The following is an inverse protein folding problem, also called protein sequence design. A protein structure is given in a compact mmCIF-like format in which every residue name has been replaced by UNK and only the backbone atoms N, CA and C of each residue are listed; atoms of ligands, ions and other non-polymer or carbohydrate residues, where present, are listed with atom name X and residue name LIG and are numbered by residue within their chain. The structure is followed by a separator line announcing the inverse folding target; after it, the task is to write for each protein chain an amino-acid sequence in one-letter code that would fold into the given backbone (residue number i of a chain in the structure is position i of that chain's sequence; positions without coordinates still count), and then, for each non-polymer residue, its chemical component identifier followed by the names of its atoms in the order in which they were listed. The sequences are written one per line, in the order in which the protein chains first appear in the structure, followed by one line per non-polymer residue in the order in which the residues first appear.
data_IF_933737631675
#
_entry.id   IF_933737631675
#
_cell.length_a   1.000
_cell.length_b   1.000
_cell.length_c   1.000
_cell.angle_alpha   90.00
_cell.angle_beta   90.00
_cell.angle_gamma   90.00
#
_symmetry.space_group_name_H-M   'P 1'
#
loop_
_entity.id
_entity.type
_entity.pdbx_description
1 polymer ?
#
# COMPACT_ATOMS: atom_id res chain seq x y z
N UNK A 1 -30.71 15.45 -38.61
CA UNK A 1 -30.07 14.99 -36.92
C UNK A 1 -28.76 14.71 -36.71
N UNK A 2 -27.99 13.78 -37.77
CA UNK A 2 -26.46 13.61 -37.89
C UNK A 2 -25.75 14.52 -37.35
N UNK A 3 -25.81 15.80 -37.86
CA UNK A 3 -24.76 17.11 -37.31
C UNK A 3 -24.76 17.22 -35.98
N UNK A 4 -25.85 17.25 -35.29
CA UNK A 4 -26.30 17.69 -34.02
C UNK A 4 -25.61 16.47 -33.17
N UNK A 5 -25.76 15.26 -33.35
CA UNK A 5 -25.19 14.01 -32.56
C UNK A 5 -23.99 14.49 -32.84
N UNK A 6 -22.89 14.61 -33.68
CA UNK A 6 -21.58 15.25 -33.66
C UNK A 6 -21.42 15.67 -32.71
N UNK A 7 -21.73 16.88 -32.84
CA UNK A 7 -21.41 18.33 -31.67
C UNK A 7 -21.63 17.68 -30.67
N UNK A 8 -22.72 17.05 -30.21
CA UNK A 8 -22.86 16.78 -28.82
C UNK A 8 -22.11 15.37 -28.31
N UNK A 9 -21.37 14.65 -29.22
CA UNK A 9 -20.37 13.77 -28.66
C UNK A 9 -18.76 14.35 -28.56
N UNK A 10 -18.84 15.41 -29.48
CA UNK A 10 -17.86 16.05 -29.59
C UNK A 10 -17.28 17.39 -28.29
N UNK A 11 -18.12 17.96 -27.53
CA UNK A 11 -18.48 18.82 -26.34
C UNK A 11 -18.24 17.35 -25.26
N UNK A 12 -18.82 16.56 -25.29
CA UNK A 12 -17.90 15.76 -23.94
C UNK A 12 -16.82 15.26 -24.05
N UNK A 13 -16.19 14.64 -25.52
CA UNK A 13 -14.89 14.20 -25.55
C UNK A 13 -13.86 15.57 -25.08
N UNK A 14 -14.34 17.08 -25.67
CA UNK A 14 -13.45 17.99 -25.11
C UNK A 14 -13.42 18.16 -23.32
N UNK A 15 -14.86 18.31 -22.86
CA UNK A 15 -14.97 18.01 -21.24
C UNK A 15 -14.04 17.31 -20.71
N UNK A 16 -14.39 15.96 -21.15
CA UNK A 16 -13.43 14.86 -20.26
C UNK A 16 -12.12 15.17 -20.78
N UNK A 17 -11.38 15.74 -21.46
CA UNK A 17 -10.13 15.91 -21.99
C UNK A 17 -9.91 17.25 -21.13
N UNK A 18 -10.35 18.00 -21.42
CA UNK A 18 -10.02 19.03 -19.98
C UNK A 18 -9.87 18.76 -18.42
N UNK A 19 -11.19 17.77 -17.93
CA UNK A 19 -11.06 17.17 -16.32
C UNK A 19 -9.48 16.50 -16.57
N UNK A 20 -9.09 15.58 -17.11
CA UNK A 20 -8.00 14.91 -16.91
C UNK A 20 -6.72 15.65 -17.25
N UNK A 21 -6.51 16.83 -17.96
CA UNK A 21 -5.27 17.89 -17.81
C UNK A 21 -5.26 18.14 -16.85
N UNK A 22 -6.74 18.74 -16.52
CA UNK A 22 -6.27 19.81 -14.96
C UNK A 22 -6.53 19.05 -13.75
N UNK A 23 -6.85 17.60 -13.48
CA UNK A 23 -6.19 17.11 -12.52
C UNK A 23 -5.08 17.20 -11.60
N UNK A 24 -4.84 17.72 -10.22
CA UNK A 24 -3.51 18.08 -9.75
C UNK A 24 -2.90 16.65 -9.49
N UNK A 25 -1.75 16.33 -10.47
CA UNK A 25 -1.01 15.06 -9.80
C UNK A 25 -0.47 15.10 -8.34
N UNK A 26 -1.31 14.64 -7.33
CA UNK A 26 -0.86 14.25 -6.03
C UNK A 26 0.46 13.98 -6.18
N UNK A 27 1.59 14.54 -6.09
CA UNK A 27 2.74 14.23 -5.79
C UNK A 27 3.25 13.26 -4.54
N UNK A 28 3.70 11.90 -4.57
CA UNK A 28 3.75 11.35 -3.51
C UNK A 28 5.01 11.62 -2.91
N UNK A 29 4.85 12.10 -1.72
CA UNK A 29 6.31 12.40 -1.27
C UNK A 29 6.65 11.21 -0.50
N UNK A 30 7.59 11.08 -0.98
CA UNK A 30 8.30 9.53 -0.65
C UNK A 30 9.39 10.36 0.67
N UNK A 31 9.08 9.84 1.32
CA UNK A 31 9.65 10.65 3.41
C UNK A 31 10.83 9.32 2.99
N UNK A 32 12.05 9.87 3.11
CA UNK A 32 13.42 8.92 3.08
C UNK A 32 12.79 8.29 4.39
N UNK A 33 13.24 7.18 4.61
CA UNK A 33 13.78 6.59 5.78
C UNK A 33 14.95 7.18 6.68
N UNK A 34 15.77 7.91 6.94
CA UNK A 34 16.97 8.10 7.20
C UNK A 34 17.16 7.22 8.50
N UNK A 35 17.78 6.06 8.58
CA UNK A 35 18.35 5.09 9.69
C UNK A 35 19.11 5.24 10.70
N UNK A 36 18.63 6.07 11.67
CA UNK A 36 19.95 6.34 12.51
C UNK A 36 20.27 5.06 13.29
N UNK A 37 21.70 4.48 12.70
CA UNK A 37 22.19 3.74 13.45
C UNK A 37 22.91 4.26 14.73
N UNK A 38 22.07 4.23 16.05
CA UNK A 38 22.85 4.16 17.55
C UNK A 38 23.73 2.87 17.25
N UNK A 39 24.98 3.06 17.25
CA UNK A 39 26.31 2.59 17.77
C UNK A 39 26.07 2.49 19.49
N UNK A 40 25.42 1.23 20.38
CA UNK A 40 25.66 1.60 21.31
C UNK A 40 27.65 1.20 21.93
N UNK A 41 28.07 1.98 21.94
CA UNK A 41 29.46 1.74 22.44
C UNK A 41 29.43 1.62 23.92
N UNK A 42 29.84 0.13 24.21
CA UNK A 42 30.02 -0.36 25.47
C UNK A 42 30.95 0.37 26.10
N UNK A 43 30.49 1.34 26.98
CA UNK A 43 32.05 2.16 28.56
C UNK A 43 32.43 1.03 28.62
N UNK A 44 33.68 0.97 29.15
CA UNK A 44 34.37 0.34 30.18
C UNK A 44 34.69 1.18 31.29
N UNK A 45 34.15 0.32 32.57
CA UNK A 45 34.25 1.29 33.39
C UNK A 45 35.54 1.89 34.09
N UNK A 46 36.36 2.61 34.64
CA UNK A 46 36.92 2.91 35.63
C UNK A 46 36.96 3.29 36.84
N UNK A 47 37.26 2.84 37.88
CA UNK A 47 37.02 3.54 39.12
C UNK A 47 38.18 4.78 39.54
N UNK A 48 37.34 5.49 40.79
CA UNK A 48 38.27 6.28 41.68
C UNK A 48 38.65 7.79 41.45
N UNK A 49 37.71 8.76 42.23
CA UNK A 49 38.13 9.80 42.83
C UNK A 49 38.30 11.27 42.16
N UNK A 50 38.21 12.28 42.40
CA UNK A 50 37.34 13.71 42.25
C UNK A 50 38.95 15.01 41.93
N UNK A 51 38.37 15.60 41.42
CA UNK A 51 38.68 17.46 41.23
C UNK A 51 38.26 17.96 40.53
N UNK A 52 37.67 19.40 40.43
CA UNK A 52 37.27 20.09 39.68
C UNK A 52 37.91 21.42 38.41
N UNK A 53 37.27 22.24 37.68
CA UNK A 53 37.83 23.37 36.95
C UNK A 53 38.24 23.09 35.46
N UNK A 54 37.87 23.73 34.86
CA UNK A 54 37.88 24.89 34.29
C UNK A 54 36.77 25.69 33.29
N UNK A 55 35.58 26.32 33.11
CA UNK A 55 35.82 27.41 31.69
C UNK A 55 36.09 27.27 30.83
N UNK A 56 35.94 26.87 29.27
CA UNK A 56 36.87 27.72 28.30
C UNK A 56 35.59 27.61 27.14
N UNK A 57 34.54 29.12 27.13
CA UNK A 57 34.27 29.35 26.20
C UNK A 57 34.98 29.49 25.04
N UNK A 58 34.81 29.29 23.81
CA UNK A 58 35.17 29.75 22.60
C UNK A 58 34.25 29.80 21.42
N UNK A 59 33.48 30.64 20.51
CA UNK A 59 32.83 31.53 19.51
C UNK A 59 32.90 30.73 18.95
N UNK A 60 31.76 30.94 17.61
CA UNK A 60 31.11 30.67 16.30
C UNK A 60 32.62 31.12 15.00
N UNK A 61 32.68 30.01 14.50
CA UNK A 61 33.00 30.81 13.07
C UNK A 61 32.13 29.77 11.84
N UNK A 62 31.16 30.85 11.02
CA UNK A 62 30.63 30.34 9.93
C UNK A 62 31.59 30.03 8.89
N UNK A 63 31.19 28.53 8.23
CA UNK A 63 32.04 28.09 6.88
C UNK A 63 30.82 28.37 5.64
N UNK A 64 30.83 29.58 4.80
CA UNK A 64 29.85 28.88 3.80
C UNK A 64 30.43 28.10 2.73
N UNK A 65 29.32 26.93 1.92
CA UNK A 65 29.93 25.67 0.84
C UNK A 65 29.97 26.36 -0.23
N UNK A 66 31.51 25.77 -0.79
CA UNK A 66 31.58 25.93 -2.09
C UNK A 66 30.92 25.36 -3.39
N UNK A 67 30.52 26.56 -4.75
CA UNK A 67 29.67 25.83 -5.39
C UNK A 67 30.38 24.59 -6.66
N UNK A 68 29.78 24.17 -7.35
CA UNK A 68 30.07 22.59 -7.70
C UNK A 68 30.51 23.10 -9.18
N UNK A 69 31.87 22.42 -10.00
CA UNK A 69 32.61 22.89 -11.45
C UNK A 69 31.92 22.10 -12.20
N UNK A 70 31.25 22.42 -13.16
CA UNK A 70 30.32 22.16 -14.30
C UNK A 70 31.85 20.85 -14.86
N UNK A 71 31.42 19.14 -15.22
CA UNK A 71 32.25 18.63 -15.95
C UNK A 71 31.67 18.35 -17.39
N UNK A 72 32.73 18.69 -18.27
CA UNK A 72 32.28 18.26 -19.47
C UNK A 72 31.91 17.05 -20.16
N UNK A 73 30.57 17.14 -20.89
CA UNK A 73 29.85 16.13 -21.77
C UNK A 73 30.76 15.63 -22.96
N UNK A 74 31.45 14.72 -22.60
CA UNK A 74 32.26 13.62 -24.26
C UNK A 74 30.78 12.96 -24.76
N UNK A 75 31.09 13.11 -26.12
CA UNK A 75 29.93 12.18 -27.40
C UNK A 75 30.31 10.78 -27.58
N UNK A 76 29.58 10.05 -26.93
CA UNK A 76 29.37 8.20 -27.35
C UNK A 76 28.90 8.33 -28.54
N UNK A 77 29.82 7.68 -29.21
CA UNK A 77 29.19 6.91 -30.50
C UNK A 77 28.13 6.14 -30.75
N UNK A 78 27.29 6.05 -31.46
CA UNK A 78 26.14 5.43 -31.89
C UNK A 78 26.69 3.75 -32.34
N UNK A 79 27.02 2.91 -31.72
CA UNK A 79 27.08 1.48 -32.09
C UNK A 79 25.52 0.94 -32.89
N UNK A 80 25.55 0.62 -34.26
CA UNK A 80 24.36 -0.22 -35.06
C UNK A 80 24.16 -1.03 -34.15
N UNK A 81 22.31 -0.94 -33.95
CA UNK A 81 21.58 -2.12 -33.38
C UNK A 81 21.65 -3.10 -34.67
N UNK A 82 21.65 -4.38 -34.59
CA UNK A 82 21.49 -5.61 -35.76
C UNK A 82 20.23 -5.81 -34.37
N UNK A 83 19.49 -6.01 -35.80
CA UNK A 83 18.18 -6.95 -35.94
C UNK A 83 18.69 -8.53 -34.99
N UNK A 84 17.85 -8.62 -34.01
CA UNK A 84 17.72 -10.08 -33.63
C UNK A 84 16.97 -10.54 -34.39
N UNK A 85 16.94 -11.67 -35.05
CA UNK A 85 15.94 -12.69 -36.06
C UNK A 85 15.90 -13.33 -34.99
N UNK A 86 14.28 -13.57 -34.51
CA UNK A 86 13.47 -14.14 -34.05
C UNK A 86 13.92 -15.72 -34.29
N UNK A 87 13.19 -16.34 -32.81
CA UNK A 87 13.05 -18.02 -32.66
C UNK A 87 12.13 -18.06 -33.85
N UNK A 88 12.52 -18.87 -34.65
CA UNK A 88 10.99 -20.01 -35.10
C UNK A 88 10.48 -20.80 -34.54
N UNK A 89 9.40 -20.62 -33.42
CA UNK A 89 8.82 -21.40 -32.38
C UNK A 89 8.55 -22.62 -33.99
N UNK A 90 8.89 -24.00 -33.17
CA UNK A 90 8.45 -25.32 -34.01
C UNK A 90 6.83 -25.26 -33.97
N UNK A 91 6.55 -25.81 -35.44
CA UNK A 91 4.71 -25.80 -35.32
C UNK A 91 4.39 -27.15 -34.54
N UNK A 92 5.46 -28.31 -33.66
CA UNK A 92 4.83 -29.10 -33.33
C UNK A 92 4.58 -28.78 -31.40
N UNK A 93 4.97 -27.53 -31.43
CA UNK A 93 4.75 -26.89 -30.09
C UNK A 93 3.82 -26.50 -29.62
N UNK A 94 2.91 -25.73 -31.09
CA UNK A 94 1.68 -25.11 -31.46
C UNK A 94 0.83 -26.03 -31.65
N UNK A 95 0.64 -27.43 -31.89
CA UNK A 95 -0.12 -28.93 -31.99
C UNK A 95 -0.30 -29.27 -30.77
N UNK A 96 1.06 -29.56 -30.15
CA UNK A 96 0.96 -29.78 -28.09
C UNK A 96 0.06 -28.93 -27.59
N UNK A 97 -0.16 -27.52 -27.67
CA UNK A 97 -0.86 -26.80 -26.66
C UNK A 97 -2.19 -27.04 -27.29
N UNK A 98 -2.32 -27.12 -28.63
CA UNK A 98 -4.26 -27.17 -29.10
C UNK A 98 -4.30 -28.38 -28.99
N UNK A 99 -4.07 -29.22 -28.59
CA UNK A 99 -4.13 -31.15 -28.11
C UNK A 99 -4.45 -30.88 -26.45
N UNK A 100 -3.72 -30.21 -26.22
CA UNK A 100 -3.83 -30.40 -24.47
C UNK A 100 -5.12 -29.56 -24.08
N UNK A 101 -5.50 -28.23 -24.82
CA UNK A 101 -6.69 -27.49 -24.62
C UNK A 101 -7.59 -28.23 -24.84
N UNK A 102 -7.84 -28.84 -26.40
CA UNK A 102 -9.25 -29.83 -26.03
C UNK A 102 -9.54 -31.16 -25.71
N UNK A 103 -7.85 -31.56 -24.72
CA UNK A 103 -8.60 -32.67 -23.82
C UNK A 103 -8.81 -32.06 -22.74
N UNK A 104 -8.57 -31.13 -22.49
CA UNK A 104 -9.53 -30.33 -20.99
C UNK A 104 -10.71 -29.90 -21.53
N UNK A 105 -11.78 -29.44 -22.26
CA UNK A 105 -12.66 -29.32 -22.98
C UNK A 105 -13.56 -30.15 -22.58
N UNK A 106 -12.89 -30.98 -23.48
CA UNK A 106 -13.89 -32.81 -23.20
C UNK A 106 -13.67 -33.33 -21.63
N UNK A 107 -13.15 -33.21 -20.91
CA UNK A 107 -13.44 -33.62 -19.66
C UNK A 107 -14.08 -32.56 -18.44
N UNK A 108 -14.21 -31.71 -18.82
CA UNK A 108 -15.26 -30.34 -18.42
C UNK A 108 -16.30 -30.10 -17.76
N UNK A 109 -16.95 -31.48 -18.46
CA UNK A 109 -18.91 -31.16 -18.13
C UNK A 109 -19.57 -31.86 -17.06
N UNK A 110 -19.13 -32.80 -16.32
CA UNK A 110 -19.75 -34.01 -15.66
C UNK A 110 -19.74 -33.52 -13.87
N UNK A 111 -19.05 -32.48 -13.43
CA UNK A 111 -18.79 -32.35 -12.36
C UNK A 111 -19.01 -31.23 -11.54
N UNK A 112 -19.96 -30.22 -12.03
CA UNK A 112 -20.36 -28.50 -11.09
C UNK A 112 -21.77 -28.98 -10.88
N UNK A 113 -21.97 -30.15 -9.88
CA UNK A 113 -22.58 -29.97 -8.87
C UNK A 113 -22.84 -31.07 -7.52
N UNK A 114 -22.03 -29.95 -6.75
CA UNK A 114 -22.27 -30.02 -5.11
C UNK A 114 -20.71 -29.45 -4.61
N UNK A 115 -20.80 -28.04 -5.16
CA UNK A 115 -19.89 -27.07 -4.38
C UNK A 115 -21.15 -27.38 -2.59
N UNK A 116 -20.40 -28.26 -1.80
CA UNK A 116 -20.50 -27.79 -0.44
C UNK A 116 -20.42 -26.39 -0.11
N UNK A 117 -21.66 -26.18 0.69
CA UNK A 117 -21.88 -24.97 1.26
C UNK A 117 -20.75 -25.01 2.36
N UNK A 118 -19.31 -24.61 2.30
CA UNK A 118 -18.44 -24.19 3.41
C UNK A 118 -18.40 -23.02 3.66
N UNK A 119 -19.26 -23.17 5.01
CA UNK A 119 -19.52 -21.72 5.85
C UNK A 119 -18.24 -21.09 5.94
N UNK A 120 -18.63 -19.91 5.52
CA UNK A 120 -17.68 -18.40 5.48
C UNK A 120 -16.71 -18.57 6.86
N UNK A 121 -15.17 -19.04 6.95
CA UNK A 121 -14.44 -19.35 7.41
C UNK A 121 -14.18 -17.95 8.29
N UNK A 122 -14.67 -17.09 9.15
CA UNK A 122 -14.72 -16.00 9.90
C UNK A 122 -13.04 -15.85 10.45
N UNK A 123 -12.78 -14.70 10.60
CA UNK A 123 -11.25 -14.27 11.04
C UNK A 123 -11.33 -14.59 12.24
N UNK A 124 -10.39 -15.39 13.09
CA UNK A 124 -10.71 -15.71 14.79
C UNK A 124 -10.10 -14.80 15.45
N UNK A 125 -9.47 -13.64 15.16
CA UNK A 125 -8.52 -12.84 16.10
C UNK A 125 -8.81 -11.52 15.45
N UNK A 126 -8.82 -10.37 15.85
CA UNK A 126 -8.88 -9.16 15.02
C UNK A 126 -8.81 -8.08 16.41
N UNK A 127 -7.56 -7.90 16.77
CA UNK A 127 -7.13 -6.65 17.71
C UNK A 127 -6.91 -5.45 17.07
N UNK A 128 -7.68 -4.74 17.51
CA UNK A 128 -7.69 -2.93 17.63
C UNK A 128 -7.26 -2.12 18.54
N UNK A 129 -5.41 -1.54 18.39
CA UNK A 129 -5.08 -0.58 19.28
C UNK A 129 -5.73 0.61 19.13
N UNK A 130 -6.75 0.70 19.99
CA UNK A 130 -7.35 1.84 19.92
C UNK A 130 -6.96 2.69 20.86
N UNK A 131 -6.99 4.30 20.97
CA UNK A 131 -7.00 4.80 21.83
C UNK A 131 -7.41 5.36 23.15
N UNK A 132 -7.33 5.61 23.96
CA UNK A 132 -7.49 5.32 25.59
C UNK A 132 -8.70 5.85 26.03
N UNK A 133 -9.75 6.37 24.76
CA UNK A 133 -10.70 6.35 25.53
C UNK A 133 -12.27 5.93 25.54
N UNK A 134 -12.99 6.03 26.30
CA UNK A 134 -13.82 4.65 26.53
C UNK A 134 -15.19 4.91 25.39
N UNK A 135 -15.23 6.06 24.59
CA UNK A 135 -16.25 5.91 24.24
C UNK A 135 -15.68 5.24 22.00
N UNK A 136 -14.19 5.21 21.88
CA UNK A 136 -13.45 4.82 20.97
C UNK A 136 -13.30 3.20 21.14
N UNK A 137 -13.33 2.72 22.21
CA UNK A 137 -13.43 1.08 22.97
C UNK A 137 -15.14 0.50 22.08
N UNK A 138 -15.65 1.02 22.09
CA UNK A 138 -17.24 0.76 21.90
C UNK A 138 -17.34 0.80 20.07
N UNK A 139 -16.80 1.90 19.38
CA UNK A 139 -16.56 2.36 18.47
C UNK A 139 -15.93 0.70 17.72
N UNK A 140 -14.49 1.03 18.18
CA UNK A 140 -13.84 -0.04 18.14
C UNK A 140 -14.25 -1.84 17.79
N UNK A 141 -14.70 -1.85 18.84
CA UNK A 141 -15.70 -3.23 19.04
C UNK A 141 -16.66 -3.40 17.67
N UNK A 142 -16.90 -2.68 17.25
CA UNK A 142 -18.31 -2.20 16.19
C UNK A 142 -17.05 -2.01 14.66
N UNK A 143 -16.01 -1.60 14.56
CA UNK A 143 -15.51 -1.30 13.58
C UNK A 143 -14.68 -3.07 13.42
N UNK A 144 -14.40 -3.61 14.36
CA UNK A 144 -13.91 -4.98 14.55
C UNK A 144 -15.39 -6.28 13.79
N UNK A 145 -16.30 -6.27 14.49
CA UNK A 145 -16.99 -6.95 14.19
C UNK A 145 -17.11 -6.63 12.65
N UNK A 146 -17.32 -5.52 12.22
CA UNK A 146 -17.92 -5.39 10.62
C UNK A 146 -16.79 -5.67 9.90
N UNK A 147 -15.67 -5.62 9.98
CA UNK A 147 -14.34 -6.31 9.24
C UNK A 147 -14.24 -7.81 9.35
N UNK A 148 -14.24 -8.08 10.47
CA UNK A 148 -14.90 -9.94 10.94
C UNK A 148 -15.37 -10.39 9.79
N UNK A 149 -16.98 -9.68 9.90
CA UNK A 149 -17.76 -9.85 9.00
C UNK A 149 -17.67 -10.44 7.16
N UNK A 150 -17.13 -9.12 7.28
CA UNK A 150 -16.10 -8.68 5.79
C UNK A 150 -15.43 -9.31 4.65
N UNK A 151 -14.20 -9.29 5.64
CA UNK A 151 -12.70 -10.18 5.76
C UNK A 151 -12.48 -11.68 5.60
N UNK A 152 -11.96 -12.28 4.96
CA UNK A 152 -11.58 -13.46 5.20
C UNK A 152 -9.87 -13.45 4.50
N UNK A 153 -8.95 -14.00 5.61
CA UNK A 153 -7.58 -13.71 5.49
C UNK A 153 -7.24 -15.30 4.10
N UNK A 154 -7.04 -15.36 3.09
CA UNK A 154 -6.64 -16.15 2.38
C UNK A 154 -5.44 -17.34 2.95
N UNK A 155 -4.66 -16.60 3.27
CA UNK A 155 -3.51 -17.39 4.06
C UNK A 155 -3.79 -16.95 5.76
N UNK A 156 -2.99 -17.65 6.29
CA UNK A 156 -2.29 -18.13 7.57
C UNK A 156 -1.32 -16.86 7.88
N UNK A 157 -1.52 -15.76 8.95
CA UNK A 157 -0.31 -14.63 9.32
C UNK A 157 -1.14 -13.60 9.84
N UNK A 158 -0.12 -12.86 10.16
CA UNK A 158 -0.11 -11.69 10.83
C UNK A 158 0.50 -10.13 9.78
N UNK A 159 -1.36 -9.56 9.96
CA UNK A 159 -0.84 -8.24 8.91
C UNK A 159 -1.48 -6.95 10.14
N UNK A 160 -0.69 -6.08 10.18
CA UNK A 160 -0.50 -4.95 11.32
C UNK A 160 -0.64 -3.75 10.18
N UNK A 161 -1.89 -3.18 9.88
CA UNK A 161 -1.91 -1.33 9.76
C UNK A 161 -2.25 -0.45 9.81
N UNK A 162 -2.58 0.38 9.83
CA UNK A 162 -3.28 1.47 9.63
C UNK A 162 -4.21 2.25 8.82
N UNK A 163 -5.58 2.02 9.02
CA UNK A 163 -6.63 2.68 8.69
C UNK A 163 -7.27 3.92 8.74
N UNK A 164 -7.03 5.03 8.39
CA UNK A 164 -7.80 6.03 8.64
C UNK A 164 -9.01 6.10 7.92
N UNK A 165 -10.21 6.59 8.74
CA UNK A 165 -11.73 6.55 7.95
C UNK A 165 -11.97 8.48 8.49
N UNK A 166 -12.99 8.57 7.79
CA UNK A 166 -13.72 10.10 8.26
C UNK A 166 -15.08 9.75 8.81
N UNK A 167 -15.13 10.91 9.84
CA UNK A 167 -16.74 10.47 10.42
C UNK A 167 -17.75 10.20 9.69
N UNK A 168 -18.16 10.26 8.66
CA UNK A 168 -19.23 9.72 7.78
C UNK A 168 -18.84 8.22 7.65
N UNK A 169 -17.87 7.72 8.13
CA UNK A 169 -17.23 6.37 7.85
C UNK A 169 -16.80 5.79 6.15
N UNK A 170 -16.68 7.41 5.47
CA UNK A 170 -15.82 6.74 4.20
C UNK A 170 -13.93 7.02 4.39
N UNK A 171 -13.72 5.88 3.47
CA UNK A 171 -12.44 5.23 3.79
C UNK A 171 -11.05 6.20 2.81
N UNK A 172 -10.06 6.28 3.72
CA UNK A 172 -10.00 7.60 3.26
C UNK A 172 -8.31 7.49 2.74
N UNK A 173 -7.62 6.37 3.96
CA UNK A 173 -6.39 6.02 3.46
C UNK A 173 -6.01 4.76 3.79
N UNK A 174 -5.23 3.89 4.19
CA UNK A 174 -4.57 2.49 4.39
C UNK A 174 -2.87 2.81 4.33
N UNK A 175 -2.32 2.78 5.31
CA UNK A 175 -1.22 2.07 5.51
C UNK A 175 -0.52 0.74 6.24
N UNK A 176 -0.59 -0.05 5.36
CA UNK A 176 0.32 -1.19 6.07
C UNK A 176 1.59 -0.99 6.67
N UNK A 177 1.74 -1.21 8.08
CA UNK A 177 2.89 -1.11 8.91
C UNK A 177 3.87 -2.49 8.91
N UNK A 178 2.97 -3.46 8.95
CA UNK A 178 3.62 -5.16 9.00
C UNK A 178 3.00 -5.92 8.39
N UNK A 179 3.47 -6.93 7.61
CA UNK A 179 2.73 -8.05 7.13
C UNK A 179 4.27 -9.18 6.86
N UNK A 180 2.85 -10.46 7.06
CA UNK A 180 3.91 -11.57 6.75
C UNK A 180 3.87 -12.46 5.70
N UNK A 181 2.35 -11.81 4.78
CA UNK A 181 2.51 -12.49 3.55
C UNK A 181 2.20 -11.30 2.53
N UNK A 182 2.93 -11.61 1.80
CA UNK A 182 2.34 -10.20 0.54
C UNK A 182 1.04 -10.73 -0.23
N UNK A 183 0.58 -11.71 -0.40
CA UNK A 183 -1.12 -12.31 -0.59
C UNK A 183 -1.90 -11.31 0.10
N UNK A 184 -2.08 -11.77 1.39
CA UNK A 184 -2.58 -11.39 2.58
C UNK A 184 -2.65 -9.58 2.20
N UNK A 185 -1.21 -9.40 1.99
CA UNK A 185 -1.40 -7.53 1.88
C UNK A 185 -2.18 -7.11 0.86
N UNK A 186 -2.31 -7.75 -0.37
CA UNK A 186 -2.98 -7.83 -1.55
C UNK A 186 -4.14 -7.59 -1.58
N UNK A 187 -4.40 -8.87 -0.76
CA UNK A 187 -6.28 -8.80 -0.56
C UNK A 187 -6.91 -8.06 0.39
N UNK A 188 -6.12 -7.71 1.64
CA UNK A 188 -6.75 -6.79 2.31
C UNK A 188 -6.96 -4.72 1.64
N UNK A 189 -6.08 -4.92 0.84
CA UNK A 189 -5.72 -3.52 0.12
C UNK A 189 -6.78 -3.20 -0.87
N UNK A 190 -7.22 -4.89 -1.39
CA UNK A 190 -8.52 -4.88 -2.53
C UNK A 190 -9.51 -4.72 -1.97
N UNK A 191 -10.03 -5.24 -0.58
CA UNK A 191 -11.28 -5.34 -0.02
C UNK A 191 -11.69 -4.10 0.71
N UNK A 192 -10.64 -3.81 1.74
CA UNK A 192 -10.57 -2.58 2.36
C UNK A 192 -11.22 -0.97 1.58
N UNK A 193 -10.45 -1.19 0.28
CA UNK A 193 -11.38 -0.04 -0.22
C UNK A 193 -12.92 -0.53 -0.62
N UNK A 194 -13.19 -1.41 -0.65
CA UNK A 194 -14.83 -1.51 -1.40
C UNK A 194 -15.25 -1.56 -0.34
N UNK A 195 -15.10 -1.94 1.13
CA UNK A 195 -16.03 -1.73 2.43
C UNK A 195 -16.42 -0.80 2.94
N UNK A 196 -17.95 -0.83 3.40
CA UNK A 196 -18.54 0.36 3.83
C UNK A 196 -18.13 -0.02 5.50
N UNK A 197 -17.44 1.11 6.51
CA UNK A 197 -17.34 1.33 7.44
C UNK A 197 -18.57 2.13 8.56
N UNK A 198 -19.17 1.66 9.56
CA UNK A 198 -20.18 2.81 10.33
C UNK A 198 -19.33 4.34 10.55
N UNK A 199 -20.54 4.98 10.27
CA UNK A 199 -19.60 6.48 10.69
C UNK A 199 -19.61 6.60 12.54
N UNK A 200 -18.68 7.27 12.39
CA UNK A 200 -18.36 7.76 13.99
C UNK A 200 -19.23 8.17 14.84
N UNK A 201 -19.00 7.92 15.99
CA UNK A 201 -20.43 7.93 17.03
C UNK A 201 -19.69 8.77 18.01
N UNK A 202 -20.68 9.26 18.85
CA UNK A 202 -19.79 10.27 20.57
C UNK A 202 -19.03 11.13 20.02
N UNK A 203 -18.16 11.23 20.74
CA UNK A 203 -16.87 12.29 20.87
C UNK A 203 -16.12 11.84 19.63
N UNK A 204 -15.61 10.82 19.18
CA UNK A 204 -14.86 10.79 17.43
C UNK A 204 -15.89 11.27 16.27
N UNK A 205 -17.08 11.97 16.95
CA UNK A 205 -17.51 12.90 15.60
C UNK A 205 -17.47 14.37 15.10
N UNK A 206 -16.27 14.56 16.35
CA UNK A 206 -15.49 16.09 16.62
C UNK A 206 -14.40 15.63 15.88
N UNK A 207 -13.46 14.59 15.67
CA UNK A 207 -12.63 14.57 14.39
C UNK A 207 -13.20 14.23 13.19
N UNK A 208 -12.48 15.17 12.02
CA UNK A 208 -13.12 15.31 10.90
C UNK A 208 -12.29 13.58 10.38
N UNK A 209 -11.42 13.44 10.65
CA UNK A 209 -10.17 11.91 10.18
C UNK A 209 -10.18 11.14 11.22
N UNK A 210 -10.06 9.60 11.42
CA UNK A 210 -9.20 9.25 12.75
C UNK A 210 -8.70 7.86 12.31
N UNK A 211 -7.54 7.88 12.47
CA UNK A 211 -6.44 6.58 12.14
C UNK A 211 -6.99 5.63 13.01
N UNK A 212 -7.27 4.69 12.83
CA UNK A 212 -7.42 3.24 13.93
C UNK A 212 -6.20 2.10 13.22
N UNK A 213 -5.34 1.86 13.94
CA UNK A 213 -4.42 0.62 14.02
C UNK A 213 -4.88 -1.18 14.71
N UNK A 214 -4.89 -1.42 13.22
CA UNK A 214 -5.43 -2.72 13.25
C UNK A 214 -4.84 -4.26 12.60
N UNK A 215 -4.52 -4.84 14.02
CA UNK A 215 -3.96 -6.15 13.76
C UNK A 215 -4.40 -7.14 13.75
N UNK A 216 -4.55 -8.18 12.04
CA UNK A 216 -5.40 -8.97 11.54
C UNK A 216 -5.19 -10.20 11.80
N UNK A 217 -5.36 -11.16 12.53
CA UNK A 217 -4.52 -12.27 12.93
C UNK A 217 -4.81 -13.77 12.50
N UNK A 218 -4.27 -14.12 11.63
CA UNK A 218 -5.06 -15.54 10.79
C UNK A 218 -3.92 -17.35 11.70
N UNK A 219 -4.76 -18.19 12.54
CA UNK A 219 -3.88 -18.66 12.89
C UNK A 219 -5.03 -20.02 12.81
#
# INVERSE_FOLDING_TARGET
MKRISLFVISAHVALLLWMVLWMPVKKVVKKSLQVRTVIEVATPTPASAPAPVIKKEIAAASQAPPKPKKAAKKPIKKAALQKPKGPLVPDALIRQLQESIAKIEEKGHKDISKKAKVAPKQIPKLQIDAGSGAEESIYASHLVQCLQNALELPEMGTVKLELTLKCDGTFVQMQILQSASNHNQKFLQSQLHSLKYPAFNGLLKQEKEHAFVITFCNH
#
